data_IF_802681958609
#
_entry.id   IF_802681958609
#
_cell.length_a   1.000
_cell.length_b   1.000
_cell.length_c   1.000
_cell.angle_alpha   90.00
_cell.angle_beta   90.00
_cell.angle_gamma   90.00
#
_symmetry.space_group_name_H-M   'P 1'
#
loop_
_entity.id
_entity.type
_entity.pdbx_description
1 polymer ?
#
# COMPACT_ATOMS: atom_id res chain seq x y z
N UNK A 1 54.21 -30.31 -50.74
CA UNK A 1 53.43 -31.19 -49.34
C UNK A 1 52.95 -29.66 -48.48
N UNK A 2 51.57 -29.34 -48.53
CA UNK A 2 50.76 -28.39 -48.40
C UNK A 2 49.96 -28.83 -47.55
N UNK A 3 50.41 -28.05 -46.61
CA UNK A 3 50.45 -28.00 -45.19
C UNK A 3 48.90 -26.97 -44.87
N UNK A 4 47.54 -27.39 -44.42
CA UNK A 4 46.48 -26.73 -44.59
C UNK A 4 46.09 -26.35 -42.83
N UNK A 5 45.91 -25.24 -42.48
CA UNK A 5 45.77 -24.63 -41.28
C UNK A 5 44.25 -24.69 -41.37
N UNK A 6 43.51 -25.36 -39.96
CA UNK A 6 41.96 -25.57 -39.48
C UNK A 6 42.05 -24.23 -38.51
N UNK A 7 41.44 -23.41 -38.72
CA UNK A 7 41.09 -21.79 -37.95
C UNK A 7 39.43 -22.56 -37.42
N UNK A 8 39.32 -22.92 -36.29
CA UNK A 8 38.31 -23.31 -35.25
C UNK A 8 37.77 -21.62 -34.76
N UNK A 9 36.99 -21.17 -35.13
CA UNK A 9 35.98 -20.22 -34.81
C UNK A 9 35.65 -20.74 -33.63
N UNK A 10 35.59 -20.05 -32.63
CA UNK A 10 35.15 -20.27 -30.97
C UNK A 10 33.78 -19.11 -30.99
N UNK A 11 32.48 -19.82 -31.16
CA UNK A 11 31.10 -19.36 -31.11
C UNK A 11 31.27 -18.79 -29.53
N UNK A 12 31.03 -17.67 -28.96
CA UNK A 12 30.66 -17.57 -27.63
C UNK A 12 29.03 -17.00 -27.74
N UNK A 13 28.74 -17.85 -26.81
CA UNK A 13 27.19 -18.25 -26.48
C UNK A 13 27.30 -16.83 -25.34
N UNK A 14 26.16 -16.09 -25.66
CA UNK A 14 25.39 -15.30 -24.52
C UNK A 14 24.68 -15.27 -24.25
N UNK A 15 25.04 -15.69 -23.00
CA UNK A 15 23.25 -15.73 -22.23
C UNK A 15 22.87 -14.25 -21.67
N UNK A 16 21.57 -14.19 -22.49
CA UNK A 16 21.14 -13.16 -21.49
C UNK A 16 20.40 -13.49 -20.83
N UNK A 17 20.31 -13.33 -19.70
CA UNK A 17 19.57 -13.57 -18.15
C UNK A 17 18.59 -12.39 -18.31
N UNK A 18 17.54 -12.55 -18.48
CA UNK A 18 16.31 -11.92 -18.35
C UNK A 18 15.50 -11.98 -16.95
N UNK A 19 16.14 -10.36 -15.75
CA UNK A 19 15.89 -10.26 -14.82
C UNK A 19 14.13 -9.66 -14.98
N UNK A 20 13.34 -11.15 -14.60
CA UNK A 20 12.12 -10.46 -14.44
C UNK A 20 11.74 -10.10 -12.83
N UNK A 21 11.11 -8.75 -12.90
CA UNK A 21 10.51 -7.96 -11.59
C UNK A 21 10.02 -8.77 -10.90
N UNK A 22 10.61 -8.41 -9.58
CA UNK A 22 10.09 -9.18 -8.35
C UNK A 22 9.06 -8.36 -8.27
N UNK A 23 7.94 -9.22 -8.46
CA UNK A 23 6.18 -8.98 -7.91
C UNK A 23 6.50 -8.48 -6.26
N UNK A 24 6.35 -7.59 -5.70
CA UNK A 24 6.41 -7.02 -4.31
C UNK A 24 5.33 -7.86 -3.51
N UNK A 25 5.19 -8.91 -2.78
CA UNK A 25 4.70 -9.54 -1.89
C UNK A 25 3.31 -9.02 -1.61
N UNK A 26 2.52 -9.10 -1.34
CA UNK A 26 1.79 -8.43 -0.01
C UNK A 26 2.09 -8.02 1.50
N UNK A 27 2.68 -7.57 2.44
CA UNK A 27 3.09 -7.11 3.48
C UNK A 27 2.03 -7.72 4.32
N UNK A 28 2.34 -8.42 5.07
CA UNK A 28 1.30 -9.16 6.14
C UNK A 28 1.20 -8.00 7.27
N UNK A 29 -0.49 -7.72 7.42
CA UNK A 29 -1.20 -7.10 8.55
C UNK A 29 -2.29 -8.03 9.18
N UNK A 30 -3.04 -7.50 10.23
CA UNK A 30 -3.84 -8.27 11.02
C UNK A 30 -4.88 -7.45 11.82
N UNK A 31 -6.10 -7.65 11.35
CA UNK A 31 -6.91 -6.96 12.57
C UNK A 31 -8.37 -6.33 12.01
N UNK A 32 -9.07 -5.63 12.71
CA UNK A 32 -10.19 -5.12 11.82
C UNK A 32 -10.56 -3.77 11.95
N UNK A 33 -11.48 -3.29 10.95
CA UNK A 33 -11.79 -2.30 10.65
C UNK A 33 -13.34 -2.27 10.92
N UNK A 34 -14.09 -1.56 11.48
CA UNK A 34 -15.59 -1.56 11.44
C UNK A 34 -16.02 -0.22 11.01
N UNK A 35 -16.63 -0.09 10.39
CA UNK A 35 -17.58 1.88 10.32
C UNK A 35 -19.17 1.27 9.99
N UNK A 36 -20.22 1.86 11.17
CA UNK A 36 -21.22 1.74 10.54
C UNK A 36 -21.82 2.91 9.40
N UNK A 37 -22.20 2.39 8.53
CA UNK A 37 -22.85 3.17 7.48
C UNK A 37 -24.09 3.39 6.89
N UNK A 38 -24.64 4.35 6.12
CA UNK A 38 -26.23 4.06 6.03
C UNK A 38 -26.42 2.79 5.16
N UNK A 39 -25.66 2.01 4.63
CA UNK A 39 -26.17 1.51 3.85
C UNK A 39 -25.81 -0.12 4.72
N UNK A 40 -26.18 -0.24 6.01
CA UNK A 40 -25.39 -1.30 6.81
C UNK A 40 -24.39 -1.43 7.47
N UNK A 41 -23.28 -2.03 8.17
CA UNK A 41 -22.05 -1.79 8.96
C UNK A 41 -21.15 -2.70 7.77
N UNK A 42 -20.06 -1.92 8.15
CA UNK A 42 -18.76 -1.87 7.20
C UNK A 42 -17.75 -2.73 8.25
N UNK A 43 -17.38 -4.48 7.80
CA UNK A 43 -16.22 -4.80 8.65
C UNK A 43 -15.47 -5.38 8.22
N UNK A 44 -14.45 -5.05 7.91
CA UNK A 44 -13.14 -5.42 7.41
C UNK A 44 -12.05 -6.37 7.98
N UNK A 45 -12.16 -7.37 8.10
CA UNK A 45 -10.69 -8.27 8.35
C UNK A 45 -9.44 -7.90 7.52
N UNK A 46 -8.79 -7.57 8.01
CA UNK A 46 -7.61 -7.13 7.19
C UNK A 46 -6.27 -8.27 6.98
N UNK A 47 -5.77 -8.53 6.20
CA UNK A 47 -5.31 -9.71 6.11
C UNK A 47 -3.98 -8.72 5.09
N UNK A 48 -3.63 -7.75 4.32
CA UNK A 48 -3.20 -7.22 3.54
C UNK A 48 -2.51 -5.91 3.76
N UNK A 49 -1.46 -5.51 3.53
CA UNK A 49 -1.21 -4.34 3.62
C UNK A 49 -0.20 -4.09 2.52
N UNK A 50 -0.05 -2.71 2.16
CA UNK A 50 0.58 -1.57 1.31
C UNK A 50 1.35 -0.24 1.60
N UNK A 51 2.42 -0.15 1.73
CA UNK A 51 2.94 1.56 1.62
C UNK A 51 2.43 1.84 -0.07
N UNK A 52 2.56 3.01 0.10
CA UNK A 52 2.48 3.38 -1.61
C UNK A 52 2.96 4.85 -1.15
N UNK A 53 3.75 5.31 -2.29
CA UNK A 53 4.16 6.96 -1.98
C UNK A 53 4.40 7.64 -3.49
N UNK A 54 3.96 8.74 -3.28
CA UNK A 54 3.54 9.58 -4.26
C UNK A 54 3.21 10.85 -3.94
N UNK A 55 3.02 11.81 -5.05
CA UNK A 55 2.14 13.01 -5.30
C UNK A 55 0.11 12.70 -4.09
N UNK A 56 0.61 13.74 -2.78
CA UNK A 56 -1.21 13.97 -2.86
C UNK A 56 -1.96 14.99 -3.63
N UNK A 57 -3.03 14.62 -4.19
CA UNK A 57 -3.93 14.73 -4.86
C UNK A 57 -4.18 16.67 -4.02
N UNK A 58 -4.28 16.74 -3.06
CA UNK A 58 -4.61 18.24 -2.43
C UNK A 58 -3.35 19.25 -2.49
N UNK A 59 -2.37 18.55 -1.85
CA UNK A 59 -1.18 19.33 -1.78
C UNK A 59 0.04 20.07 -2.76
N UNK A 60 0.03 18.39 -3.72
CA UNK A 60 0.89 18.25 -4.40
C UNK A 60 2.33 17.24 -3.75
N UNK A 61 2.23 17.16 -2.20
CA UNK A 61 3.43 17.22 -2.10
C UNK A 61 3.50 15.53 -1.74
N UNK A 62 5.00 15.01 -1.79
CA UNK A 62 5.10 13.34 -1.29
C UNK A 62 4.84 13.23 -0.18
N UNK A 63 3.96 12.01 -0.02
CA UNK A 63 3.64 11.71 1.19
C UNK A 63 3.58 10.20 1.18
N UNK A 64 3.39 9.40 1.95
CA UNK A 64 2.83 8.34 2.50
C UNK A 64 1.57 7.39 2.80
N UNK A 65 1.28 6.90 2.11
CA UNK A 65 -0.14 6.42 1.81
C UNK A 65 0.10 4.50 2.39
N UNK A 66 -0.64 4.19 3.37
CA UNK A 66 -1.17 2.74 3.96
C UNK A 66 -2.42 2.22 3.15
N UNK A 67 -2.58 1.02 2.60
CA UNK A 67 -3.73 0.52 2.09
C UNK A 67 -3.70 -0.84 2.84
N UNK A 68 -4.58 -0.36 3.81
CA UNK A 68 -5.32 -1.89 4.04
C UNK A 68 -6.05 -2.59 3.63
N UNK A 69 -5.94 -3.86 3.35
CA UNK A 69 -7.56 -4.79 2.23
C UNK A 69 -7.55 -6.00 3.18
N UNK A 70 -8.57 -6.69 2.85
CA UNK A 70 -8.89 -7.74 3.21
C UNK A 70 -8.42 -8.68 2.09
N UNK A 71 -8.27 -8.36 0.97
CA UNK A 71 -7.97 -8.81 -0.71
C UNK A 71 -6.45 -8.83 -0.63
N UNK A 72 -6.01 -10.02 -1.36
CA UNK A 72 -4.60 -9.46 -2.28
C UNK A 72 -4.71 -8.41 -3.59
N UNK A 73 -4.07 -6.87 -3.54
CA UNK A 73 -4.35 -6.62 -4.34
C UNK A 73 -2.77 -6.38 -4.74
N UNK A 74 -2.21 -7.03 -5.02
CA UNK A 74 -0.53 -6.54 -5.26
C UNK A 74 -0.77 -6.44 -6.99
N UNK A 75 -1.14 -7.56 -7.72
CA UNK A 75 -1.61 -7.18 -9.21
C UNK A 75 -1.80 -6.09 -9.72
N UNK A 76 -3.18 -5.44 -8.92
CA UNK A 76 -4.11 -4.55 -9.19
C UNK A 76 -2.52 -3.20 -9.01
N UNK A 77 -2.47 -3.21 -7.64
CA UNK A 77 -1.14 -2.06 -7.35
C UNK A 77 -0.24 -1.96 -8.51
N UNK A 78 0.45 -3.18 -8.95
CA UNK A 78 1.08 -2.77 -10.31
C UNK A 78 1.17 -1.98 -10.97
N UNK A 79 -0.40 -2.97 -11.25
CA UNK A 79 -0.82 -2.06 -12.80
C UNK A 79 -1.28 -0.26 -12.94
N UNK A 80 -1.49 0.08 -11.44
CA UNK A 80 -1.59 1.38 -10.94
C UNK A 80 -0.36 2.30 -11.60
N UNK A 81 -0.97 3.88 -12.28
CA UNK A 81 -0.24 4.62 -12.93
C UNK A 81 -0.10 5.78 -11.48
N UNK A 82 -0.80 5.89 -10.34
CA UNK A 82 -1.28 7.07 -10.02
C UNK A 82 -1.25 6.47 -8.14
N UNK A 83 -1.46 7.35 -7.23
CA UNK A 83 -1.46 7.54 -6.14
C UNK A 83 -3.21 7.44 -6.07
N UNK A 84 -3.83 7.83 -6.74
CA UNK A 84 -5.47 8.34 -6.89
C UNK A 84 -5.77 6.53 -7.42
N UNK A 85 -5.19 6.30 -8.50
CA UNK A 85 -5.88 4.58 -9.02
C UNK A 85 -5.17 3.62 -7.65
N UNK A 86 -4.03 3.69 -7.39
CA UNK A 86 -3.85 2.51 -6.02
C UNK A 86 -4.73 2.94 -4.94
N UNK A 87 -5.49 3.78 -4.40
CA UNK A 87 -6.32 4.16 -3.56
C UNK A 87 -7.54 3.69 -4.45
N UNK A 88 -8.41 4.32 -5.26
CA UNK A 88 -9.66 3.33 -6.30
C UNK A 88 -9.59 1.99 -6.31
N UNK A 89 -8.32 1.03 -6.20
CA UNK A 89 -8.61 -0.44 -6.64
C UNK A 89 -8.68 -0.66 -5.15
N UNK A 90 -9.21 0.06 -4.32
CA UNK A 90 -9.52 -0.73 -2.84
C UNK A 90 -11.03 -1.03 -2.70
N UNK A 91 -12.06 -2.30 -2.67
CA UNK A 91 -13.24 -2.25 -2.44
C UNK A 91 -13.30 -3.08 -0.94
N UNK A 92 -12.56 -3.32 -0.33
CA UNK A 92 -12.69 -3.95 1.36
C UNK A 92 -11.50 -3.38 1.87
N UNK A 93 -11.89 -2.28 2.16
CA UNK A 93 -10.35 -1.82 3.09
C UNK A 93 -10.46 -0.67 3.61
N UNK A 94 -9.38 -0.34 3.56
CA UNK A 94 -9.10 1.52 4.64
C UNK A 94 -7.59 1.67 3.92
N UNK A 95 -7.76 3.33 3.55
CA UNK A 95 -6.53 3.87 3.12
C UNK A 95 -6.31 4.96 4.08
N UNK A 96 -5.01 5.26 4.83
CA UNK A 96 -4.65 6.26 5.38
C UNK A 96 -3.57 6.98 4.76
N UNK A 97 -3.72 8.12 4.87
CA UNK A 97 -2.55 9.37 4.57
C UNK A 97 -1.56 9.32 5.39
N UNK A 98 -0.53 9.10 5.48
CA UNK A 98 0.38 9.48 6.07
C UNK A 98 1.46 10.96 5.35
N UNK A 99 2.09 11.69 6.39
CA UNK A 99 2.89 13.04 5.98
C UNK A 99 1.89 14.31 5.06
N UNK A 100 0.33 14.20 5.04
CA UNK A 100 -0.43 14.93 4.36
C UNK A 100 -0.72 16.13 5.42
N UNK A 101 -0.53 16.16 6.83
CA UNK A 101 -0.78 17.01 7.59
C UNK A 101 -0.90 16.57 9.21
N UNK A 102 -0.79 17.28 10.24
CA UNK A 102 -0.95 16.98 11.42
C UNK A 102 -1.74 16.17 11.93
N UNK A 103 -2.86 15.74 10.92
CA UNK A 103 -3.67 14.77 11.50
C UNK A 103 -3.99 13.65 10.26
N UNK A 104 -4.62 12.62 10.40
CA UNK A 104 -4.63 11.13 9.80
C UNK A 104 -6.21 11.56 9.21
N UNK A 105 -5.97 11.88 7.61
CA UNK A 105 -6.79 11.68 6.34
C UNK A 105 -6.95 10.09 6.29
N UNK A 106 -8.18 9.24 6.39
CA UNK A 106 -8.46 7.88 6.29
C UNK A 106 -9.62 8.20 5.51
N UNK A 107 -9.93 6.66 4.83
CA UNK A 107 -11.29 6.06 4.10
C UNK A 107 -11.32 5.26 4.45
N UNK A 108 -12.79 4.70 4.59
CA UNK A 108 -12.88 3.53 4.66
C UNK A 108 -13.64 3.21 3.56
N UNK A 109 -13.47 1.69 2.71
CA UNK A 109 -13.98 1.29 1.65
C UNK A 109 -14.56 -0.06 1.76
N UNK A 110 -16.19 -0.19 1.78
CA UNK A 110 -16.92 -1.83 1.97
C UNK A 110 -18.27 -1.17 1.32
N UNK A 111 -18.92 -2.19 0.90
CA UNK A 111 -20.31 -2.88 0.61
C UNK A 111 -20.48 -1.32 -0.23
N UNK A 112 -19.67 -1.47 -1.50
CA UNK A 112 -20.00 -0.29 -2.67
C UNK A 112 -19.72 0.79 -2.27
N UNK A 113 -19.50 1.86 -1.04
CA UNK A 113 -19.40 3.18 -0.44
C UNK A 113 -17.57 2.97 -0.42
N UNK A 114 -17.62 4.70 -0.38
CA UNK A 114 -15.49 5.16 0.45
C UNK A 114 -16.11 6.00 1.13
N UNK A 115 -16.45 6.01 2.64
CA UNK A 115 -16.48 6.84 3.65
C UNK A 115 -15.10 7.32 4.22
N UNK A 116 -15.51 9.08 4.06
CA UNK A 116 -14.03 9.69 4.32
C UNK A 116 -14.20 10.10 5.73
N UNK A 117 -13.48 10.15 6.37
CA UNK A 117 -12.91 10.64 7.51
C UNK A 117 -11.98 11.46 7.62
N UNK A 118 -11.65 13.05 8.13
CA UNK A 118 -10.75 14.30 8.02
C UNK A 118 -10.87 14.48 9.41
N UNK A 119 -9.49 13.06 10.16
CA UNK A 119 -9.78 13.04 11.50
C UNK A 119 -9.54 13.95 12.51
N UNK A 120 -10.30 13.71 13.52
CA UNK A 120 -10.02 14.59 15.08
C UNK A 120 -8.43 13.11 15.39
N UNK A 121 -8.61 12.09 14.88
CA UNK A 121 -7.16 11.24 14.98
C UNK A 121 -6.29 11.77 14.93
N UNK A 122 -5.08 11.97 16.07
CA UNK A 122 -3.71 12.59 16.07
C UNK A 122 -2.65 11.22 16.11
N UNK A 123 -1.80 11.15 14.33
CA UNK A 123 -1.02 9.95 14.39
C UNK A 123 -0.28 9.65 15.95
N UNK A 124 0.60 10.57 16.49
CA UNK A 124 0.97 10.55 18.15
C UNK A 124 -0.06 9.55 18.64
N UNK A 125 -1.49 9.92 18.88
CA UNK A 125 -2.65 8.62 19.68
C UNK A 125 -3.03 7.57 19.31
N UNK A 126 -2.99 7.75 17.47
CA UNK A 126 -3.33 6.54 17.12
C UNK A 126 -2.45 5.29 16.20
N UNK A 127 -1.73 5.69 16.18
CA UNK A 127 0.15 4.94 15.09
C UNK A 127 1.05 4.65 16.77
N UNK A 128 0.95 3.62 17.06
CA UNK A 128 2.47 3.15 17.57
C UNK A 128 3.04 2.40 17.01
N UNK A 129 4.44 3.29 16.44
CA UNK A 129 5.13 2.97 15.24
C UNK A 129 6.74 1.89 15.87
N UNK A 130 6.84 0.79 15.45
CA UNK A 130 8.35 0.26 15.66
C UNK A 130 9.09 0.58 14.18
N UNK A 131 8.67 0.92 13.37
CA UNK A 131 9.48 1.09 12.55
C UNK A 131 8.97 2.34 11.28
N UNK A 132 9.79 3.56 11.06
CA UNK A 132 9.44 4.70 10.63
C UNK A 132 10.84 5.37 9.34
N UNK A 133 10.61 4.49 8.07
CA UNK A 133 11.86 4.85 7.40
C UNK A 133 10.94 5.20 5.97
N UNK A 134 12.10 5.79 4.75
CA UNK A 134 10.89 6.16 3.79
C UNK A 134 10.71 4.82 3.11
N UNK A 135 11.15 3.57 3.35
CA UNK A 135 10.65 2.56 2.30
C UNK A 135 10.22 1.78 3.24
N UNK A 136 9.72 2.04 4.49
CA UNK A 136 8.82 1.11 5.24
C UNK A 136 8.39 1.28 6.80
N UNK A 137 7.35 1.31 6.90
CA UNK A 137 6.11 1.46 8.17
C UNK A 137 5.84 0.41 9.16
N UNK A 138 6.00 0.26 10.04
CA UNK A 138 5.30 -1.12 10.94
C UNK A 138 4.73 -0.72 11.91
N UNK A 139 3.92 -1.03 12.96
CA UNK A 139 3.25 -0.91 13.89
C UNK A 139 1.83 -1.32 14.39
N UNK A 140 1.34 -0.22 15.03
CA UNK A 140 -0.12 -0.94 15.03
C UNK A 140 -1.11 0.71 14.94
N UNK A 141 -2.00 0.78 14.15
CA UNK A 141 -3.37 1.41 14.33
C UNK A 141 -4.08 1.00 14.73
N UNK A 142 -4.92 2.07 15.70
CA UNK A 142 -5.76 2.27 16.94
C UNK A 142 -6.73 3.43 16.43
N UNK A 143 -7.78 3.11 15.72
CA UNK A 143 -8.68 4.19 15.79
C UNK A 143 -9.51 4.09 16.34
N UNK A 144 -10.48 5.30 17.24
CA UNK A 144 -12.00 4.90 18.04
C UNK A 144 -12.59 6.11 17.50
N UNK A 145 -13.06 6.46 16.64
CA UNK A 145 -14.05 7.63 16.21
C UNK A 145 -15.73 6.89 16.28
N UNK A 146 -15.91 5.84 16.58
CA UNK A 146 -17.34 4.90 16.53
C UNK A 146 -18.21 6.13 17.24
N UNK A 147 -17.73 6.44 18.43
CA UNK A 147 -18.96 7.67 19.14
C UNK A 147 -19.44 8.75 18.42
N UNK A 148 -18.54 9.12 17.11
CA UNK A 148 -18.67 10.51 16.26
C UNK A 148 -18.45 9.61 14.95
N UNK A 149 -19.77 8.94 14.99
CA UNK A 149 -20.05 7.78 13.68
C UNK A 149 -18.89 7.76 12.89
N UNK A 150 -17.92 7.80 13.16
CA UNK A 150 -16.53 7.07 12.19
C UNK A 150 -16.31 5.62 12.43
N UNK A 151 -15.02 5.48 12.33
CA UNK A 151 -14.68 3.77 11.99
C UNK A 151 -13.79 3.82 13.57
N UNK A 152 -14.06 2.36 13.70
CA UNK A 152 -12.83 1.90 14.64
C UNK A 152 -12.11 1.08 14.24
N UNK A 153 -10.66 0.96 14.42
CA UNK A 153 -10.05 0.25 14.16
C UNK A 153 -8.74 -0.45 14.56
N UNK A 154 -8.52 -1.49 14.80
CA UNK A 154 -7.16 -2.32 15.37
C UNK A 154 -6.33 -3.19 14.56
N UNK A 155 -5.37 -2.69 13.96
CA UNK A 155 -4.90 -3.17 13.11
C UNK A 155 -3.12 -3.33 13.70
N UNK A 156 -2.49 -4.33 13.23
CA UNK A 156 -0.86 -4.74 13.37
C UNK A 156 -0.70 -4.72 11.83
N UNK A 157 0.36 -3.81 11.72
CA UNK A 157 1.16 -4.03 10.00
C UNK A 157 2.53 -4.24 10.41
N UNK A 158 3.35 -4.36 9.05
CA UNK A 158 4.72 -4.35 8.76
C UNK A 158 4.48 -4.29 7.29
N UNK A 159 4.86 -2.48 6.18
CA UNK A 159 4.96 -2.70 5.38
C UNK A 159 5.98 -2.39 4.85
N UNK A 160 6.66 -2.84 4.18
CA UNK A 160 7.44 -2.11 3.01
C UNK A 160 7.17 -1.18 1.62
N UNK A 161 7.62 -0.59 1.02
CA UNK A 161 7.12 0.16 -0.11
C UNK A 161 6.82 -0.63 -1.08
N UNK A 162 5.16 -0.91 -1.35
CA UNK A 162 5.06 -1.41 -2.65
C UNK A 162 5.44 -1.26 -3.85
N UNK A 163 5.30 0.53 -4.48
CA UNK A 163 5.19 0.99 -5.39
C UNK A 163 5.28 2.39 -4.48
N UNK A 164 6.00 3.00 -5.80
CA UNK A 164 6.68 4.84 -5.99
C UNK A 164 5.90 5.40 -6.90
N UNK A 165 5.19 6.10 -7.04
CA UNK A 165 5.16 7.24 -8.16
C UNK A 165 5.28 8.63 -8.01
N UNK A 166 5.92 8.62 -9.57
CA UNK A 166 6.11 9.86 -9.64
C UNK A 166 5.39 11.23 -9.96
N UNK A 167 3.79 10.95 -10.65
CA UNK A 167 3.11 12.29 -10.46
C UNK A 167 1.79 11.37 -10.34
#
# INVERSE_FOLDING_TARGET
MRNQAITVSAMSLVAIVALAPASAAADQASGTIKLQSKAGPIIVNVANVYMVKGPDAASGKTIRQLIFASADLSAKLQACASMSCASGIVSDGMTVDFDAGPRLNYWVVGNGQKVQYSGTARPDETLKLTADTADRLAGSLAIDDGAMGGATANVKFDAAIAKQFSK
#
